data_IF_405795038141
#
_entry.id   IF_405795038141
#
_cell.length_a   1.000
_cell.length_b   1.000
_cell.length_c   1.000
_cell.angle_alpha   90.00
_cell.angle_beta   90.00
_cell.angle_gamma   90.00
#
_symmetry.space_group_name_H-M   'P 1'
#
loop_
_entity.id
_entity.type
_entity.pdbx_description
1 polymer ?
#
# COMPACT_ATOMS: atom_id res chain seq x y z
N UNK A 1 -63.09 17.21 -16.23
CA UNK A 1 -62.33 18.12 -16.36
C UNK A 1 -61.46 17.22 -16.24
N UNK A 2 -60.65 16.37 -17.36
CA UNK A 2 -59.06 15.50 -17.24
C UNK A 2 -58.64 15.36 -18.40
N UNK A 3 -57.90 16.39 -18.69
CA UNK A 3 -57.12 16.80 -19.80
C UNK A 3 -56.20 15.65 -19.85
N UNK A 4 -55.79 15.07 -21.13
CA UNK A 4 -54.21 14.29 -21.40
C UNK A 4 -52.84 14.95 -21.31
N UNK A 5 -52.57 15.26 -21.12
CA UNK A 5 -50.96 15.17 -20.93
C UNK A 5 -50.11 14.70 -22.09
N UNK A 6 -49.51 15.43 -23.06
CA UNK A 6 -48.60 15.52 -24.10
C UNK A 6 -47.73 14.28 -24.13
N UNK A 7 -47.47 13.25 -24.56
CA UNK A 7 -46.25 12.31 -24.76
C UNK A 7 -45.50 12.77 -25.58
N UNK A 8 -45.31 14.12 -26.40
CA UNK A 8 -44.78 14.47 -27.15
C UNK A 8 -43.72 15.56 -26.85
N UNK A 9 -43.17 15.96 -25.83
CA UNK A 9 -42.69 16.90 -25.34
C UNK A 9 -41.05 16.04 -24.76
N UNK A 10 -41.39 14.71 -24.42
CA UNK A 10 -39.97 13.86 -23.83
C UNK A 10 -38.67 13.27 -24.97
N UNK A 11 -39.69 13.34 -25.90
CA UNK A 11 -38.60 12.17 -26.56
C UNK A 11 -37.46 13.17 -27.42
N UNK A 12 -37.74 14.59 -28.16
CA UNK A 12 -36.80 15.36 -28.33
C UNK A 12 -36.44 15.99 -27.39
N UNK A 13 -36.35 15.94 -26.02
CA UNK A 13 -35.54 16.07 -25.16
C UNK A 13 -34.19 14.87 -24.68
N UNK A 14 -34.58 13.82 -25.22
CA UNK A 14 -34.22 12.28 -24.76
C UNK A 14 -33.24 12.12 -26.32
N UNK A 15 -33.51 12.53 -27.40
CA UNK A 15 -33.16 12.58 -28.04
C UNK A 15 -31.60 13.25 -28.43
N UNK A 16 -31.75 14.55 -28.04
CA UNK A 16 -30.66 15.90 -27.83
C UNK A 16 -29.75 15.40 -26.79
N UNK A 17 -30.43 15.21 -25.44
CA UNK A 17 -29.69 14.63 -24.27
C UNK A 17 -28.93 13.46 -24.87
N UNK A 18 -29.02 12.35 -25.66
CA UNK A 18 -28.58 10.83 -25.70
C UNK A 18 -27.25 11.51 -26.88
N UNK A 19 -28.00 12.47 -27.96
CA UNK A 19 -26.86 12.78 -29.16
C UNK A 19 -25.71 13.33 -28.30
N UNK A 20 -25.69 14.74 -27.34
CA UNK A 20 -25.09 15.57 -26.32
C UNK A 20 -24.31 14.51 -25.62
N UNK A 21 -24.88 13.20 -24.96
CA UNK A 21 -24.07 12.45 -24.52
C UNK A 21 -22.96 11.84 -25.43
N UNK A 22 -23.44 11.05 -26.32
CA UNK A 22 -22.53 10.21 -27.31
C UNK A 22 -21.41 11.50 -27.54
N UNK A 23 -21.73 12.54 -28.57
CA UNK A 23 -20.66 13.63 -28.92
C UNK A 23 -19.38 13.92 -27.36
N UNK A 24 -20.35 13.99 -26.30
CA UNK A 24 -19.30 14.31 -24.91
C UNK A 24 -18.28 12.96 -25.23
N UNK A 25 -18.75 11.76 -24.87
CA UNK A 25 -18.31 10.85 -24.77
C UNK A 25 -17.01 10.49 -25.96
N UNK A 26 -17.73 10.49 -27.06
CA UNK A 26 -16.58 10.58 -28.22
C UNK A 26 -15.58 11.55 -28.53
N UNK A 27 -15.83 12.71 -27.54
CA UNK A 27 -14.83 13.19 -27.45
C UNK A 27 -13.61 13.45 -26.34
N UNK A 28 -14.21 12.87 -25.25
CA UNK A 28 -13.31 12.39 -24.17
C UNK A 28 -12.64 11.29 -24.70
N UNK A 29 -12.88 10.31 -25.08
CA UNK A 29 -12.69 8.66 -25.94
C UNK A 29 -11.41 9.88 -26.47
N UNK A 30 -11.55 10.14 -27.66
CA UNK A 30 -10.38 10.85 -28.37
C UNK A 30 -9.45 11.56 -27.82
N UNK A 31 -9.68 12.22 -26.82
CA UNK A 31 -8.75 12.95 -25.86
C UNK A 31 -7.85 12.06 -25.16
N UNK A 32 -8.18 11.28 -24.64
CA UNK A 32 -7.53 10.16 -23.86
C UNK A 32 -6.66 9.34 -24.81
N UNK A 33 -6.92 8.79 -25.51
CA UNK A 33 -6.62 8.34 -26.84
C UNK A 33 -5.22 8.72 -27.43
N UNK A 34 -5.97 10.83 -27.57
CA UNK A 34 -4.71 10.91 -28.11
C UNK A 34 -3.32 11.63 -27.23
N UNK A 35 -4.20 11.77 -25.88
CA UNK A 35 -3.02 11.89 -24.46
C UNK A 35 -2.35 10.61 -24.64
N UNK A 36 -3.02 9.34 -24.56
CA UNK A 36 -1.90 8.40 -24.57
C UNK A 36 -1.01 7.80 -25.39
N UNK A 37 -1.52 8.26 -26.56
CA UNK A 37 -0.48 7.97 -27.51
C UNK A 37 1.07 9.05 -27.85
N UNK A 38 0.42 10.19 -26.65
CA UNK A 38 1.58 11.09 -27.00
C UNK A 38 3.06 10.23 -26.89
N UNK A 39 4.38 10.59 -26.95
CA UNK A 39 5.73 10.36 -27.06
C UNK A 39 6.70 10.91 -26.29
N UNK A 40 6.18 12.41 -25.87
CA UNK A 40 7.01 13.21 -25.23
C UNK A 40 6.84 13.06 -23.75
N UNK A 41 8.38 13.13 -23.28
CA UNK A 41 9.44 12.76 -22.43
C UNK A 41 8.59 12.85 -21.17
N UNK A 42 7.93 11.84 -19.79
CA UNK A 42 7.76 11.55 -18.95
C UNK A 42 8.46 11.52 -17.38
N UNK A 43 8.33 11.70 -16.76
CA UNK A 43 9.03 11.95 -15.61
C UNK A 43 8.80 10.22 -14.77
N UNK A 44 9.00 9.05 -14.52
CA UNK A 44 8.72 8.43 -13.31
C UNK A 44 9.39 8.33 -12.42
N UNK A 45 8.91 8.98 -11.06
CA UNK A 45 9.50 9.30 -9.72
C UNK A 45 9.32 7.39 -9.35
N UNK A 46 11.12 6.76 -8.78
CA UNK A 46 11.14 5.36 -8.09
C UNK A 46 11.82 6.07 -6.98
N UNK A 47 11.21 5.44 -5.84
CA UNK A 47 12.25 4.58 -4.86
C UNK A 47 13.30 4.85 -4.98
N UNK A 48 14.79 4.89 -4.10
CA UNK A 48 15.59 4.88 -4.16
C UNK A 48 16.17 3.08 -3.18
N UNK A 49 16.20 2.25 -4.17
CA UNK A 49 16.26 0.88 -3.52
C UNK A 49 17.86 0.40 -4.18
N UNK A 50 19.12 -0.06 -3.36
CA UNK A 50 19.19 0.19 -1.74
C UNK A 50 19.28 2.11 -1.55
N UNK A 51 18.44 2.25 -0.51
CA UNK A 51 18.59 3.96 0.27
C UNK A 51 20.03 4.46 -0.14
N UNK A 52 20.60 5.09 -0.50
CA UNK A 52 22.61 5.86 -0.72
C UNK A 52 22.79 5.58 -1.64
N UNK A 53 22.00 4.55 -2.73
CA UNK A 53 23.21 3.93 -3.99
C UNK A 53 22.93 4.94 -4.86
N UNK A 54 23.10 6.36 -4.74
CA UNK A 54 23.01 7.90 -5.67
C UNK A 54 22.18 8.55 -5.42
N UNK A 55 22.35 9.43 -6.61
CA UNK A 55 21.82 11.06 -6.01
C UNK A 55 20.18 11.07 -6.17
N UNK A 56 19.63 11.91 -5.54
CA UNK A 56 18.10 11.97 -4.69
C UNK A 56 17.71 12.91 -5.56
N UNK A 57 16.22 12.54 -6.44
CA UNK A 57 15.68 13.73 -6.99
C UNK A 57 14.96 14.74 -6.13
N UNK A 58 14.94 14.32 -4.57
CA UNK A 58 14.14 14.92 -3.91
C UNK A 58 13.40 13.48 -2.76
N UNK A 59 12.09 13.75 -2.14
CA UNK A 59 11.47 12.08 -1.54
C UNK A 59 10.23 12.48 -1.31
N UNK A 60 9.35 11.54 -1.43
CA UNK A 60 8.03 11.55 -0.56
C UNK A 60 8.38 10.44 1.04
N UNK A 61 6.95 10.90 1.26
CA UNK A 61 7.24 10.57 3.36
C UNK A 61 8.06 11.43 4.10
N UNK A 62 8.22 10.98 5.40
CA UNK A 62 9.38 11.45 6.23
C UNK A 62 8.99 12.85 6.41
N UNK A 63 9.68 13.59 7.29
CA UNK A 63 10.22 15.37 7.09
C UNK A 63 10.15 15.78 5.99
N UNK A 64 9.30 17.22 6.18
CA UNK A 64 9.88 18.21 5.04
C UNK A 64 11.18 19.43 5.17
N UNK A 65 11.68 19.52 4.11
CA UNK A 65 12.21 20.50 4.22
C UNK A 65 12.33 21.64 3.79
N UNK A 66 12.49 22.97 4.64
CA UNK A 66 11.73 24.02 3.49
C UNK A 66 12.46 25.29 4.19
N UNK A 67 12.86 26.47 3.40
CA UNK A 67 13.49 27.63 3.97
C UNK A 67 13.27 28.10 5.62
N UNK A 68 14.34 28.72 6.69
CA UNK A 68 14.45 29.19 7.63
C UNK A 68 12.59 29.68 7.69
N UNK A 69 12.66 30.66 7.23
CA UNK A 69 11.38 31.39 6.80
C UNK A 69 10.60 31.25 6.75
N UNK A 70 10.40 30.57 6.31
CA UNK A 70 9.14 30.17 4.88
C UNK A 70 8.00 29.55 6.16
N UNK A 71 6.79 30.38 6.17
CA UNK A 71 5.25 29.99 6.40
C UNK A 71 5.00 27.99 6.46
N UNK A 72 4.44 27.50 7.09
CA UNK A 72 4.04 26.11 7.19
C UNK A 72 2.56 26.50 6.10
N UNK A 73 2.13 25.60 5.37
CA UNK A 73 0.99 25.41 4.75
C UNK A 73 -0.30 25.12 5.50
N UNK A 74 -1.03 26.05 5.16
CA UNK A 74 -1.87 25.70 6.16
C UNK A 74 -3.42 26.06 4.94
N UNK A 75 -4.58 25.62 5.40
CA UNK A 75 -6.00 25.80 5.25
C UNK A 75 -7.12 25.91 5.87
N UNK A 76 -7.52 26.77 5.88
CA UNK A 76 -8.83 26.98 7.35
C UNK A 76 -8.22 26.86 8.29
N UNK A 77 -6.79 27.29 8.89
CA UNK A 77 -6.01 27.66 9.71
C UNK A 77 -5.60 25.96 10.16
N UNK A 78 -6.18 25.08 9.69
CA UNK A 78 -5.44 23.87 9.87
C UNK A 78 -4.06 23.78 9.10
N UNK A 79 -3.33 23.14 9.68
CA UNK A 79 -1.28 22.69 9.01
C UNK A 79 -2.10 21.46 8.17
N UNK A 80 -1.43 21.76 6.91
CA UNK A 80 -1.37 20.84 5.82
C UNK A 80 0.11 19.43 6.50
N UNK A 81 -0.10 17.95 5.49
CA UNK A 81 0.30 17.25 5.82
C UNK A 81 1.46 17.19 5.25
N UNK A 82 2.85 17.18 5.37
CA UNK A 82 3.46 16.92 4.12
C UNK A 82 3.44 15.64 3.35
N UNK A 83 3.59 15.33 1.89
CA UNK A 83 3.51 14.23 1.38
C UNK A 83 5.08 14.02 0.73
N UNK A 84 5.45 14.98 0.17
CA UNK A 84 6.89 14.71 -0.47
C UNK A 84 7.27 16.38 -1.10
N UNK A 85 8.65 16.42 -1.35
CA UNK A 85 9.71 17.47 -2.29
C UNK A 85 10.33 16.30 -3.44
N UNK A 86 10.33 17.09 -4.44
CA UNK A 86 10.68 17.11 -5.87
C UNK A 86 11.87 18.16 -5.97
N UNK A 87 13.42 17.33 -6.47
CA UNK A 87 14.01 18.79 -6.76
C UNK A 87 14.08 18.79 -8.13
N UNK A 88 13.53 20.30 -9.04
CA UNK A 88 13.15 20.11 -10.18
C UNK A 88 14.64 20.29 -11.19
N UNK A 89 15.65 20.73 -10.68
CA UNK A 89 16.47 20.51 -11.25
C UNK A 89 17.19 19.04 -11.79
N UNK A 90 16.71 18.43 -11.43
CA UNK A 90 16.71 16.63 -11.62
C UNK A 90 15.33 16.21 -12.15
N UNK A 91 14.68 16.81 -12.89
CA UNK A 91 13.83 16.39 -13.61
C UNK A 91 14.54 16.53 -15.36
N UNK A 92 13.88 16.03 -16.28
CA UNK A 92 14.02 15.96 -18.22
C UNK A 92 13.46 17.50 -17.85
N UNK A 93 14.65 17.96 -18.81
CA UNK A 93 14.70 19.37 -19.25
C UNK A 93 13.53 19.94 -19.90
N UNK A 94 13.31 18.88 -20.98
CA UNK A 94 11.95 19.36 -21.65
C UNK A 94 10.39 18.45 -20.83
N UNK A 95 10.60 17.86 -20.05
CA UNK A 95 9.34 17.71 -19.08
C UNK A 95 8.25 19.03 -19.32
N UNK A 96 6.98 18.04 -19.44
CA UNK A 96 5.67 19.65 -19.70
C UNK A 96 6.37 20.20 -21.03
N UNK A 97 6.74 20.03 -22.33
CA UNK A 97 7.06 20.43 -23.25
C UNK A 97 7.76 21.97 -23.08
N UNK A 98 8.78 21.75 -22.34
CA UNK A 98 9.58 22.62 -21.62
C UNK A 98 9.22 23.81 -20.71
N UNK A 99 7.69 23.47 -20.18
CA UNK A 99 7.19 24.92 -19.85
C UNK A 99 7.48 24.61 -17.68
N UNK A 100 7.69 25.44 -17.00
CA UNK A 100 7.54 25.79 -15.78
C UNK A 100 9.08 25.71 -15.34
N UNK A 101 9.53 25.81 -14.07
CA UNK A 101 10.90 25.97 -13.45
C UNK A 101 11.53 24.85 -13.85
N UNK A 102 12.72 25.31 -13.56
CA UNK A 102 13.80 24.29 -14.15
C UNK A 102 15.23 24.27 -12.73
N UNK A 103 14.67 24.71 -11.72
CA UNK A 103 15.28 24.67 -10.28
C UNK A 103 14.49 25.26 -9.35
N UNK A 104 14.70 24.54 -8.17
CA UNK A 104 14.24 24.98 -6.89
C UNK A 104 13.34 23.79 -6.60
N UNK A 105 12.50 23.61 -5.65
CA UNK A 105 11.61 22.42 -4.88
C UNK A 105 10.16 22.79 -5.02
N UNK A 106 9.44 21.59 -5.60
CA UNK A 106 8.26 21.54 -5.66
C UNK A 106 8.17 20.57 -4.59
N UNK A 107 7.11 21.17 -3.60
CA UNK A 107 6.86 20.82 -2.18
C UNK A 107 5.17 20.44 -2.17
N UNK A 108 5.27 19.33 -1.64
CA UNK A 108 3.41 18.60 -1.87
C UNK A 108 3.12 18.66 -0.43
N UNK A 109 1.71 19.28 -0.17
CA UNK A 109 0.74 19.08 1.03
C UNK A 109 -0.80 18.87 0.71
N UNK A 110 -1.26 18.14 1.70
CA UNK A 110 -2.52 17.73 1.76
C UNK A 110 -3.29 18.29 2.75
N UNK A 111 -4.14 18.09 3.24
CA UNK A 111 -5.44 18.54 4.23
C UNK A 111 -5.28 17.04 5.00
N UNK A 112 -4.82 16.81 5.94
CA UNK A 112 -5.62 15.12 6.80
C UNK A 112 -6.63 15.04 6.80
N UNK A 113 -8.03 15.99 6.78
CA UNK A 113 -9.38 15.82 6.99
C UNK A 113 -9.84 16.79 6.11
N UNK A 114 -11.29 16.40 5.92
CA UNK A 114 -12.03 17.33 5.18
C UNK A 114 -11.93 16.88 3.47
N UNK A 115 -11.99 18.26 2.74
CA UNK A 115 -11.89 18.16 1.18
C UNK A 115 -10.51 17.97 0.76
N UNK A 116 -10.39 17.07 -0.01
CA UNK A 116 -9.05 16.75 -0.29
C UNK A 116 -8.57 18.28 -1.57
N UNK A 117 -7.95 18.96 -0.68
CA UNK A 117 -7.89 20.61 -1.72
C UNK A 117 -5.89 20.29 -1.53
N UNK A 118 -5.41 19.93 -2.50
CA UNK A 118 -4.06 20.11 -2.14
C UNK A 118 -3.26 21.35 -2.64
N UNK A 119 -2.05 21.47 -1.89
CA UNK A 119 -0.82 22.84 -1.23
C UNK A 119 0.33 22.55 -2.26
N UNK A 120 0.42 23.29 -3.44
CA UNK A 120 1.71 23.16 -3.67
C UNK A 120 2.83 24.48 -3.55
N UNK A 121 3.96 23.77 -3.34
CA UNK A 121 4.92 25.30 -2.61
C UNK A 121 6.13 25.05 -3.94
N UNK A 122 6.11 25.67 -4.14
CA UNK A 122 7.89 26.17 -5.29
C UNK A 122 8.45 27.03 -4.59
N UNK A 123 10.05 27.01 -4.64
CA UNK A 123 10.71 27.56 -3.73
C UNK A 123 12.24 27.53 -4.06
N UNK A 124 12.98 28.36 -3.88
CA UNK A 124 14.53 28.82 -3.64
C UNK A 124 15.41 28.57 -2.11
N UNK A 125 16.36 28.27 -2.31
CA UNK A 125 17.26 28.53 -0.69
C UNK A 125 17.69 26.96 -0.96
N UNK A 126 18.59 27.43 0.59
CA UNK A 126 18.79 26.37 1.18
C UNK A 126 17.63 25.40 2.20
N UNK A 127 17.90 24.15 2.28
CA UNK A 127 17.34 23.59 2.87
C UNK A 127 17.54 23.55 4.31
N UNK A 128 16.37 23.57 5.03
CA UNK A 128 16.59 23.20 7.31
C UNK A 128 15.45 22.09 7.13
N UNK A 129 15.82 21.09 7.54
CA UNK A 129 14.63 20.18 8.16
C UNK A 129 13.19 20.52 8.86
N UNK A 130 12.17 21.11 8.85
CA UNK A 130 11.55 21.43 10.03
C UNK A 130 10.57 20.36 10.50
N UNK A 131 10.70 20.07 12.00
CA UNK A 131 9.76 19.06 12.60
C UNK A 131 8.17 19.42 12.23
N UNK A 132 7.48 18.47 11.38
CA UNK A 132 6.31 18.71 11.55
C UNK A 132 5.28 19.69 12.63
N UNK A 133 4.97 20.45 12.53
CA UNK A 133 3.97 20.99 13.80
C UNK A 133 2.87 20.18 14.15
N UNK A 134 2.72 19.14 13.26
CA UNK A 134 1.83 17.99 13.70
C UNK A 134 2.16 17.82 14.69
N UNK A 135 1.80 17.54 15.92
CA UNK A 135 2.54 16.94 16.99
C UNK A 135 1.53 15.65 17.37
N UNK A 136 2.51 14.29 17.12
CA UNK A 136 2.24 13.10 17.32
C UNK A 136 0.64 12.40 17.01
N UNK A 137 -0.13 12.58 16.66
CA UNK A 137 -1.44 12.69 16.62
C UNK A 137 -2.02 12.17 15.19
N UNK A 138 -1.72 13.08 14.12
CA UNK A 138 -2.56 13.14 12.70
C UNK A 138 -1.92 11.78 11.28
N UNK A 139 -0.90 11.73 11.24
CA UNK A 139 -0.71 10.76 9.79
C UNK A 139 -1.52 9.06 10.22
N UNK A 140 -2.36 8.91 10.87
CA UNK A 140 -3.71 7.59 10.54
C UNK A 140 -4.43 8.98 10.76
N UNK A 141 -4.77 9.66 11.09
CA UNK A 141 -6.41 10.49 11.25
C UNK A 141 -6.75 10.91 9.54
N UNK A 142 -5.35 10.78 9.13
CA UNK A 142 -5.63 11.13 7.49
C UNK A 142 -6.31 10.48 6.59
N UNK A 143 -7.43 10.68 6.23
CA UNK A 143 -8.43 9.45 5.21
C UNK A 143 -8.09 9.11 4.33
N UNK A 144 -6.92 9.15 3.70
CA UNK A 144 -5.93 8.98 2.33
C UNK A 144 -4.79 8.53 2.91
N UNK A 145 -4.43 8.49 4.27
CA UNK A 145 -3.49 7.62 4.76
C UNK A 145 -3.61 6.19 5.33
N UNK A 146 -2.98 4.72 4.56
CA UNK A 146 -3.49 3.56 5.25
C UNK A 146 -2.44 2.83 4.68
N UNK A 147 -2.45 1.88 5.96
CA UNK A 147 -1.57 0.67 5.81
C UNK A 147 -2.29 -0.81 5.31
N UNK A 148 -1.76 -1.34 4.53
CA UNK A 148 -2.89 -2.33 3.78
C UNK A 148 -3.27 -3.34 4.70
N UNK A 149 -2.74 -3.32 6.03
CA UNK A 149 -3.51 -4.20 6.97
C UNK A 149 -4.45 -4.24 7.99
N UNK A 150 -4.89 -2.92 7.75
CA UNK A 150 -6.15 -2.78 8.47
C UNK A 150 -6.33 -2.44 10.00
N UNK A 151 -5.03 -2.04 10.20
CA UNK A 151 -4.68 -1.97 11.75
C UNK A 151 -4.22 -0.34 11.83
N UNK A 152 -4.61 0.69 12.16
CA UNK A 152 -4.08 1.63 12.56
C UNK A 152 -3.04 1.53 13.69
N UNK A 153 -1.69 1.83 13.13
CA UNK A 153 -0.53 1.92 13.61
C UNK A 153 -0.63 3.20 14.92
N UNK A 154 -0.24 3.67 15.91
CA UNK A 154 -0.36 4.46 16.95
C UNK A 154 0.23 5.66 16.05
N UNK A 155 1.28 5.40 15.78
CA UNK A 155 1.36 6.78 15.04
C UNK A 155 2.12 6.39 13.65
N UNK A 156 1.51 6.79 12.65
CA UNK A 156 2.26 6.48 11.32
C UNK A 156 2.63 7.31 10.59
N UNK A 157 4.32 7.34 10.55
CA UNK A 157 4.95 8.37 9.92
C UNK A 157 5.10 7.84 8.69
N UNK A 158 4.67 8.52 7.86
CA UNK A 158 4.78 8.18 5.68
C UNK A 158 6.25 7.75 6.12
N UNK A 159 6.40 6.52 5.52
CA UNK A 159 8.51 6.06 5.06
C UNK A 159 9.06 7.02 4.39
N UNK A 160 9.83 7.57 4.79
CA UNK A 160 10.80 8.87 4.09
C UNK A 160 11.49 7.61 2.84
N UNK A 161 11.10 7.77 1.53
CA UNK A 161 11.90 7.04 0.36
C UNK A 161 12.50 8.42 -0.94
N UNK A 162 13.84 8.20 -0.48
CA UNK A 162 14.29 9.23 -1.50
C UNK A 162 13.96 8.45 -2.69
N UNK A 163 13.91 9.01 -3.86
CA UNK A 163 13.36 9.06 -4.99
C UNK A 163 14.80 9.42 -6.44
N UNK A 164 14.46 8.21 -7.43
CA UNK A 164 15.28 8.63 -8.44
C UNK A 164 14.66 8.82 -10.05
N UNK A 165 14.56 9.98 -10.53
CA UNK A 165 13.93 10.31 -11.78
C UNK A 165 13.99 9.12 -13.09
N UNK A 166 13.54 8.40 -13.51
CA UNK A 166 13.37 7.58 -14.82
C UNK A 166 12.99 8.22 -16.03
N UNK A 167 13.41 8.63 -17.06
CA UNK A 167 12.90 8.87 -18.01
C UNK A 167 12.18 8.24 -19.02
N UNK A 168 11.09 8.95 -19.05
CA UNK A 168 10.29 7.44 -20.38
C UNK A 168 9.55 7.96 -21.43
N UNK A 169 9.07 7.91 -22.30
CA UNK A 169 8.05 8.10 -23.11
C UNK A 169 6.40 7.88 -22.85
N UNK A 170 5.67 8.91 -23.06
CA UNK A 170 4.08 8.78 -22.47
C UNK A 170 3.64 7.94 -22.98
N UNK A 171 3.65 7.08 -23.75
CA UNK A 171 3.13 5.83 -24.40
C UNK A 171 3.39 4.82 -23.87
N UNK A 172 4.95 4.55 -23.78
CA UNK A 172 5.31 3.36 -22.93
C UNK A 172 4.36 3.41 -21.42
N UNK A 173 4.18 3.98 -20.76
CA UNK A 173 3.65 4.08 -19.60
C UNK A 173 1.96 3.81 -20.04
N UNK A 174 1.59 3.82 -21.30
CA UNK A 174 0.23 3.00 -21.58
C UNK A 174 0.23 1.61 -22.46
N UNK A 175 1.67 1.08 -22.84
CA UNK A 175 2.08 0.27 -23.30
C UNK A 175 2.08 -0.73 -22.31
N UNK A 176 2.73 -0.58 -21.26
CA UNK A 176 3.05 -1.76 -20.12
C UNK A 176 1.49 -1.60 -19.62
N UNK A 177 1.11 -2.95 -19.75
CA UNK A 177 -0.05 -3.82 -19.13
C UNK A 177 -0.26 -3.36 -17.72
N UNK A 178 -1.39 -3.35 -17.20
CA UNK A 178 -1.75 -3.23 -15.49
C UNK A 178 -1.05 -4.98 -15.58
N UNK A 179 -0.11 -4.34 -13.96
CA UNK A 179 0.72 -5.56 -13.78
C UNK A 179 -0.08 -6.26 -13.33
N UNK A 180 0.02 -7.21 -13.98
CA UNK A 180 -0.50 -8.85 -13.89
C UNK A 180 -0.09 -8.80 -12.51
N UNK A 181 -0.92 -8.89 -11.50
CA UNK A 181 -0.77 -9.03 -9.95
C UNK A 181 -1.11 -10.94 -10.24
N UNK A 182 0.53 -11.20 -10.72
CA UNK A 182 0.95 -12.84 -10.88
C UNK A 182 0.84 -12.59 -9.06
N UNK A 183 0.12 -12.94 -8.49
CA UNK A 183 0.05 -13.96 -7.77
C UNK A 183 1.04 -15.41 -7.62
N UNK A 184 2.43 -14.50 -7.31
CA UNK A 184 3.35 -15.10 -6.68
C UNK A 184 3.57 -15.16 -5.44
N UNK A 185 2.67 -15.70 -4.89
CA UNK A 185 2.35 -15.94 -3.56
C UNK A 185 3.46 -17.70 -3.70
N UNK A 186 4.82 -16.98 -3.86
CA UNK A 186 5.58 -17.92 -3.54
C UNK A 186 5.54 -18.06 -1.58
N UNK A 187 4.70 -18.94 -1.22
CA UNK A 187 4.22 -18.99 0.46
C UNK A 187 5.54 -18.76 1.41
N UNK A 188 6.19 -17.97 1.58
CA UNK A 188 7.49 -18.01 2.72
C UNK A 188 7.43 -18.76 3.88
N UNK A 189 8.43 -19.26 4.32
CA UNK A 189 8.20 -20.03 5.19
C UNK A 189 8.77 -18.97 6.89
N UNK A 190 8.96 -19.32 7.72
CA UNK A 190 9.53 -18.94 9.07
C UNK A 190 10.72 -19.85 9.55
N UNK A 191 11.11 -20.93 7.93
CA UNK A 191 11.96 -21.96 8.26
C UNK A 191 13.83 -20.75 6.86
N UNK A 192 12.78 -19.78 6.65
CA UNK A 192 13.70 -19.18 5.74
C UNK A 192 14.36 -17.72 6.61
N UNK A 193 15.21 -17.46 6.98
CA UNK A 193 15.89 -16.26 8.31
C UNK A 193 15.16 -14.94 7.52
N UNK A 194 15.04 -15.14 6.04
CA UNK A 194 14.09 -13.51 5.11
C UNK A 194 12.70 -12.87 6.23
N UNK A 195 12.60 -14.31 6.68
CA UNK A 195 11.34 -14.17 7.58
C UNK A 195 11.13 -13.68 9.25
N UNK A 196 12.45 -13.74 9.30
CA UNK A 196 12.79 -14.13 11.11
C UNK A 196 11.72 -12.61 11.65
N UNK A 197 11.80 -12.52 12.55
CA UNK A 197 12.13 -11.33 13.26
C UNK A 197 12.89 -11.12 13.76
N UNK A 198 13.34 -9.43 14.04
CA UNK A 198 14.89 -8.92 14.13
C UNK A 198 14.31 -8.04 15.23
N UNK A 199 13.67 -7.45 16.09
CA UNK A 199 13.10 -6.65 17.05
C UNK A 199 12.51 -7.18 18.16
N UNK A 200 12.41 -6.92 19.50
CA UNK A 200 11.25 -6.83 20.12
C UNK A 200 9.88 -7.04 20.02
N UNK A 201 9.73 -5.75 19.55
CA UNK A 201 8.15 -5.77 18.60
C UNK A 201 7.97 -6.43 17.62
N UNK A 202 8.99 -7.01 16.54
CA UNK A 202 8.58 -7.98 15.46
C UNK A 202 8.43 -9.27 15.98
N UNK A 203 9.39 -9.80 16.91
CA UNK A 203 9.24 -11.11 18.15
C UNK A 203 8.19 -11.03 18.77
N UNK A 204 7.51 -10.28 19.35
CA UNK A 204 5.89 -10.29 20.05
C UNK A 204 4.71 -10.41 19.22
N UNK A 205 5.05 -9.59 17.74
CA UNK A 205 4.29 -9.87 16.93
C UNK A 205 4.39 -11.56 16.42
N UNK A 206 5.22 -12.06 15.93
CA UNK A 206 5.47 -13.37 15.85
C UNK A 206 4.47 -14.17 17.14
N UNK A 207 4.97 -14.26 17.76
CA UNK A 207 4.37 -15.03 19.33
C UNK A 207 2.72 -14.65 18.84
N UNK A 208 2.35 -13.26 19.20
CA UNK A 208 1.13 -13.15 18.97
C UNK A 208 0.33 -13.68 18.29
N UNK A 209 0.41 -13.92 16.80
CA UNK A 209 -0.51 -14.62 16.09
C UNK A 209 0.48 -15.75 15.93
N UNK A 210 0.90 -16.28 16.54
CA UNK A 210 1.27 -17.96 16.82
C UNK A 210 0.27 -18.09 17.95
N UNK A 211 0.53 -17.32 19.12
CA UNK A 211 -0.74 -17.65 20.00
C UNK A 211 -1.94 -18.37 19.93
N UNK A 212 -2.49 -16.81 19.54
CA UNK A 212 -3.93 -16.99 19.01
C UNK A 212 -3.80 -17.94 18.33
N UNK A 213 -3.61 -19.02 17.13
CA UNK A 213 -3.67 -19.80 16.82
C UNK A 213 -3.68 -20.74 17.30
N UNK A 214 -2.62 -21.31 18.57
CA UNK A 214 -2.95 -22.33 18.94
C UNK A 214 -3.80 -22.52 20.07
N UNK A 215 -3.98 -21.40 20.81
CA UNK A 215 -4.99 -21.40 21.71
C UNK A 215 -6.61 -22.01 20.56
N UNK A 216 -6.95 -21.63 19.42
CA UNK A 216 -8.12 -21.95 18.74
C UNK A 216 -7.76 -22.80 18.21
N UNK A 217 -6.78 -23.31 18.11
CA UNK A 217 -6.54 -25.21 17.62
C UNK A 217 -6.67 -25.92 18.71
N UNK A 218 -6.44 -25.68 20.31
CA UNK A 218 -6.37 -26.40 21.49
C UNK A 218 -7.87 -26.11 22.02
N UNK A 219 -8.97 -25.00 21.30
CA UNK A 219 -10.22 -24.71 21.90
C UNK A 219 -11.12 -25.41 20.73
N UNK A 220 -10.31 -25.68 19.46
CA UNK A 220 -11.36 -26.70 18.31
C UNK A 220 -11.16 -28.02 18.28
N UNK A 221 -10.00 -28.45 18.40
CA UNK A 221 -10.27 -29.72 18.84
C UNK A 221 -11.09 -30.75 19.87
N UNK A 222 -11.02 -29.89 21.03
CA UNK A 222 -12.15 -30.21 21.91
C UNK A 222 -13.97 -29.75 22.10
N UNK A 223 -14.08 -28.56 21.25
CA UNK A 223 -15.73 -27.94 21.22
C UNK A 223 -15.74 -28.57 19.87
N UNK A 224 -15.25 -28.87 18.58
CA UNK A 224 -16.01 -29.10 17.89
C UNK A 224 -16.48 -30.60 17.98
N UNK A 225 -15.84 -31.65 18.20
CA UNK A 225 -16.45 -33.25 18.26
C UNK A 225 -17.75 -33.09 19.26
N UNK A 226 -17.64 -32.41 20.69
CA UNK A 226 -18.76 -31.97 20.92
C UNK A 226 -19.81 -31.29 20.63
N UNK A 227 -19.86 -30.21 19.96
CA UNK A 227 -21.38 -29.68 19.12
C UNK A 227 -21.47 -30.41 17.58
N UNK A 228 -20.67 -31.23 17.11
CA UNK A 228 -21.47 -31.72 15.77
C UNK A 228 -21.59 -32.99 16.27
N UNK A 229 -22.35 -33.61 15.06
CA UNK A 229 -22.62 -34.89 15.07
C UNK A 229 -21.51 -35.27 14.05
N UNK A 230 -20.42 -36.56 14.25
CA UNK A 230 -18.92 -36.83 13.88
C UNK A 230 -19.62 -37.97 13.43
N UNK A 231 -19.02 -38.87 12.01
CA UNK A 231 -18.82 -40.10 11.72
C UNK A 231 -17.69 -40.32 12.64
N UNK A 232 -18.05 -42.13 12.68
CA UNK A 232 -17.09 -42.98 13.80
C UNK A 232 -15.49 -42.64 13.11
N UNK A 233 -15.47 -42.08 11.67
CA UNK A 233 -13.80 -42.31 11.78
C UNK A 233 -12.98 -41.14 11.86
N UNK A 234 -13.92 -39.85 11.98
CA UNK A 234 -13.52 -38.50 12.44
C UNK A 234 -13.84 -38.40 14.14
N UNK A 235 -14.48 -38.50 14.70
CA UNK A 235 -14.62 -38.67 16.28
C UNK A 235 -13.51 -39.63 16.82
N UNK A 236 -13.15 -40.55 15.67
CA UNK A 236 -12.13 -41.66 16.40
C UNK A 236 -10.43 -41.04 15.79
N UNK A 237 -10.30 -39.63 14.69
CA UNK A 237 -9.42 -38.40 14.54
C UNK A 237 -8.96 -37.89 15.61
N UNK A 238 -10.27 -37.02 15.98
CA UNK A 238 -10.25 -36.19 16.94
C UNK A 238 -9.53 -36.60 18.32
N UNK A 239 -10.22 -37.82 18.70
CA UNK A 239 -10.03 -38.36 19.72
C UNK A 239 -7.73 -38.71 20.06
N UNK A 240 -7.47 -39.15 18.63
CA UNK A 240 -6.39 -39.33 18.68
C UNK A 240 -5.02 -37.80 18.90
N UNK A 241 -5.92 -37.10 17.98
CA UNK A 241 -5.24 -35.90 17.75
C UNK A 241 -5.47 -34.77 19.14
N UNK A 242 -6.17 -34.92 19.77
CA UNK A 242 -6.59 -34.30 21.43
C UNK A 242 -4.76 -34.06 22.12
N UNK A 243 -5.17 -35.28 22.37
CA UNK A 243 -3.68 -34.81 23.45
C UNK A 243 -2.18 -34.98 22.31
N UNK A 244 -2.24 -34.87 21.41
CA UNK A 244 -1.32 -34.24 20.63
C UNK A 244 -1.34 -32.83 20.69
N UNK A 245 -2.25 -32.28 20.33
CA UNK A 245 -2.94 -31.08 20.48
C UNK A 245 -2.37 -30.07 21.81
N UNK A 246 -2.83 -31.14 22.57
CA UNK A 246 -2.70 -30.10 23.95
C UNK A 246 -1.55 -30.42 24.47
N UNK A 247 -0.85 -31.20 23.92
CA UNK A 247 1.11 -31.01 23.86
C UNK A 247 2.01 -29.97 23.22
N UNK A 248 1.39 -29.91 22.02
CA UNK A 248 1.76 -28.96 21.44
C UNK A 248 1.67 -27.38 21.97
N UNK A 249 0.36 -27.38 22.82
CA UNK A 249 -0.20 -26.21 23.50
C UNK A 249 0.75 -25.78 24.31
N UNK A 250 1.10 -27.00 25.03
CA UNK A 250 1.85 -26.58 26.59
C UNK A 250 3.06 -26.27 26.13
N UNK A 251 3.69 -26.89 24.86
CA UNK A 251 5.58 -26.87 24.59
C UNK A 251 5.21 -25.28 23.71
N UNK A 252 4.44 -25.11 22.90
CA UNK A 252 4.40 -23.85 22.41
C UNK A 252 4.56 -22.70 23.27
N UNK A 253 4.06 -22.84 24.84
CA UNK A 253 4.07 -21.54 25.74
C UNK A 253 5.48 -21.68 26.46
N UNK A 254 5.95 -23.03 26.07
CA UNK A 254 7.09 -22.80 27.14
C UNK A 254 8.31 -22.46 26.08
N UNK A 255 8.06 -22.83 25.06
CA UNK A 255 8.94 -21.53 24.30
C UNK A 255 9.08 -20.28 23.95
N UNK A 256 7.08 -20.13 24.23
CA UNK A 256 7.05 -18.44 24.01
C UNK A 256 7.86 -17.68 25.20
N UNK A 257 7.29 -18.40 26.64
CA UNK A 257 8.18 -17.63 27.34
C UNK A 257 9.83 -17.34 27.45
N UNK A 258 10.52 -18.56 27.00
CA UNK A 258 11.75 -18.52 26.66
C UNK A 258 12.09 -17.53 25.66
N UNK A 259 11.27 -17.34 24.55
CA UNK A 259 11.34 -15.92 23.61
C UNK A 259 11.33 -14.80 24.48
N UNK A 260 9.79 -14.95 24.81
CA UNK A 260 9.75 -13.47 25.71
C UNK A 260 10.95 -12.80 26.78
N UNK A 261 11.56 -13.98 27.91
CA UNK A 261 12.37 -14.04 28.50
C UNK A 261 13.64 -12.98 27.77
N UNK A 262 13.91 -13.25 26.74
CA UNK A 262 15.11 -13.25 25.71
C UNK A 262 15.61 -11.64 26.21
N UNK A 263 16.45 -10.53 27.00
CA UNK A 263 16.38 -9.60 26.69
C UNK A 263 17.46 -8.92 24.96
N UNK A 264 18.10 -9.93 24.82
CA UNK A 264 18.39 -9.70 23.48
C UNK A 264 18.38 -10.26 22.18
N UNK A 265 17.61 -10.05 21.35
CA UNK A 265 17.34 -10.77 20.29
C UNK A 265 19.03 -11.20 19.32
N UNK A 266 19.00 -11.85 19.08
CA UNK A 266 20.03 -12.31 18.11
C UNK A 266 19.62 -13.49 17.10
N UNK A 267 20.35 -13.66 15.97
CA UNK A 267 19.82 -14.29 14.37
C UNK A 267 19.89 -16.22 15.19
N UNK A 268 20.85 -16.36 15.79
CA UNK A 268 21.36 -17.22 16.19
C UNK A 268 20.23 -17.83 17.07
N UNK A 269 19.85 -17.61 18.49
CA UNK A 269 18.53 -17.71 18.52
C UNK A 269 17.45 -18.01 18.58
N UNK A 270 17.37 -16.78 17.62
CA UNK A 270 15.85 -17.09 16.78
C UNK A 270 15.35 -18.06 15.87
N UNK A 271 16.78 -18.01 15.38
CA UNK A 271 17.24 -19.61 14.56
C UNK A 271 16.88 -20.53 15.39
N UNK A 272 17.30 -20.86 16.39
CA UNK A 272 17.09 -21.83 17.26
C UNK A 272 15.92 -22.39 18.04
N UNK A 273 14.85 -21.06 18.07
CA UNK A 273 13.36 -21.33 18.31
C UNK A 273 12.57 -21.45 17.60
N UNK A 274 12.82 -21.08 16.48
CA UNK A 274 11.95 -21.45 15.06
C UNK A 274 12.53 -22.81 14.52
N UNK A 275 13.50 -23.47 15.01
CA UNK A 275 13.83 -24.70 14.69
C UNK A 275 13.15 -25.42 15.49
N UNK A 276 12.39 -25.23 17.19
CA UNK A 276 12.18 -25.98 18.02
C UNK A 276 10.41 -25.38 18.06
N UNK A 277 9.70 -24.64 17.00
CA UNK A 277 8.27 -24.61 16.69
C UNK A 277 7.87 -25.53 15.51
N UNK A 278 9.16 -25.27 14.90
CA UNK A 278 8.80 -26.56 13.37
C UNK A 278 8.46 -27.71 13.85
N UNK A 279 8.89 -28.38 15.05
CA UNK A 279 9.03 -29.64 15.51
C UNK A 279 7.30 -30.10 16.14
N UNK A 280 6.80 -28.93 16.48
CA UNK A 280 5.37 -29.03 16.78
C UNK A 280 4.26 -29.15 15.87
N UNK A 281 3.49 -30.81 16.34
CA UNK A 281 2.88 -31.26 15.89
C UNK A 281 1.37 -30.30 15.75
N UNK A 282 0.76 -30.21 14.70
CA UNK A 282 -0.47 -29.26 14.11
C UNK A 282 -1.74 -30.07 13.40
N UNK A 283 -2.44 -29.78 13.46
CA UNK A 283 -3.61 -29.85 12.42
C UNK A 283 -4.49 -28.77 11.77
N UNK A 284 -5.25 -29.10 10.69
CA UNK A 284 -6.33 -28.45 9.70
C UNK A 284 -7.60 -28.90 9.72
N UNK A 285 -8.25 -28.43 9.82
CA UNK A 285 -9.54 -28.97 9.35
C UNK A 285 -10.31 -28.04 8.34
N UNK A 286 -10.78 -28.85 7.56
CA UNK A 286 -12.29 -28.02 6.78
C UNK A 286 -13.37 -28.71 6.80
N UNK A 287 -14.56 -27.90 7.33
CA UNK A 287 -16.38 -28.40 7.48
C UNK A 287 -16.93 -27.75 6.02
N UNK A 288 -17.05 -28.25 5.56
CA UNK A 288 -18.06 -27.83 4.00
C UNK A 288 -19.55 -27.70 4.31
N UNK A 289 -20.01 -28.59 5.29
CA UNK A 289 -21.37 -28.76 5.18
C UNK A 289 -21.42 -30.01 6.34
N UNK A 290 -23.30 -30.05 6.33
CA UNK A 290 -23.55 -31.12 7.42
C UNK A 290 -24.65 -31.94 5.99
N UNK A 291 -24.28 -33.67 6.03
CA UNK A 291 -25.13 -34.21 4.99
C UNK A 291 -26.65 -34.51 5.74
N UNK A 292 -26.94 -34.98 4.50
CA UNK A 292 -28.99 -35.80 5.18
C UNK A 292 -29.03 -36.21 5.96
N UNK A 293 -27.76 -37.15 6.72
CA UNK A 293 -28.37 -38.06 7.99
C UNK A 293 -27.88 -37.35 8.96
N UNK A 294 -27.28 -35.74 8.98
CA UNK A 294 -27.06 -34.81 9.99
C UNK A 294 -25.41 -34.86 10.40
N UNK A 295 -24.55 -35.59 9.57
CA UNK A 295 -23.07 -35.64 10.03
C UNK A 295 -22.46 -34.53 9.13
N UNK A 296 -21.22 -34.42 10.04
CA UNK A 296 -20.36 -33.00 8.85
C UNK A 296 -19.32 -33.77 7.53
N UNK A 297 -19.45 -33.23 6.93
CA UNK A 297 -18.16 -33.48 5.86
C UNK A 297 -17.19 -32.69 6.12
N UNK A 298 -16.32 -33.75 6.38
CA UNK A 298 -14.60 -32.70 6.81
C UNK A 298 -13.74 -33.35 5.88
N UNK A 299 -12.89 -32.31 5.73
CA UNK A 299 -11.19 -32.85 5.35
C UNK A 299 -10.29 -32.39 6.28
N UNK A 300 -9.53 -33.08 7.04
CA UNK A 300 -8.76 -33.85 7.97
C UNK A 300 -7.22 -33.82 7.29
N UNK A 301 -6.33 -32.89 8.24
CA UNK A 301 -5.29 -32.70 7.94
C UNK A 301 -4.49 -32.93 9.19
N UNK A 302 -3.38 -33.77 8.98
CA UNK A 302 -1.78 -33.27 10.17
C UNK A 302 -1.07 -32.70 9.52
N UNK A 303 -0.35 -31.63 10.06
CA UNK A 303 0.78 -30.83 9.77
C UNK A 303 1.91 -30.55 10.91
N UNK A 304 2.76 -29.52 10.90
CA UNK A 304 3.50 -28.73 11.69
C UNK A 304 3.27 -27.43 12.14
N UNK A 305 3.62 -26.80 12.76
CA UNK A 305 2.73 -25.31 13.29
C UNK A 305 3.23 -24.30 12.38
N UNK A 306 4.45 -25.10 11.44
CA UNK A 306 5.60 -23.76 10.94
C UNK A 306 5.34 -24.28 9.22
N UNK A 307 4.70 -25.43 8.77
CA UNK A 307 4.53 -25.84 7.27
C UNK A 307 3.93 -25.02 6.51
N UNK A 308 4.22 -24.84 5.29
CA UNK A 308 3.46 -23.97 4.78
C UNK A 308 2.08 -25.00 4.03
N UNK A 309 1.10 -24.50 4.40
CA UNK A 309 -0.70 -25.35 3.81
C UNK A 309 -1.00 -24.56 3.01
N UNK A 310 -2.08 -25.35 2.12
CA UNK A 310 -2.41 -25.15 0.92
C UNK A 310 -3.07 -23.64 1.40
N UNK A 311 -3.62 -23.04 0.25
CA UNK A 311 -4.22 -21.28 0.84
C UNK A 311 -5.99 -22.02 1.16
N UNK A 312 -6.52 -20.87 2.12
CA UNK A 312 -7.44 -21.12 2.44
C UNK A 312 -7.74 -22.04 3.77
N UNK A 313 -6.44 -22.18 4.56
CA UNK A 313 -6.72 -22.75 5.57
C UNK A 313 -7.11 -22.09 7.08
N UNK A 314 -7.29 -22.83 7.89
CA UNK A 314 -7.53 -21.83 9.37
C UNK A 314 -6.47 -20.92 9.83
N UNK A 315 -5.34 -21.65 9.21
CA UNK A 315 -3.66 -21.81 10.27
C UNK A 315 -3.20 -20.67 9.41
N UNK A 316 -3.79 -20.16 8.00
CA UNK A 316 -2.74 -18.85 6.92
C UNK A 316 -3.11 -17.99 7.49
N UNK A 317 -4.27 -18.00 8.24
CA UNK A 317 -4.70 -16.35 9.13
C UNK A 317 -3.37 -15.81 9.67
N UNK A 318 -2.51 -16.23 10.64
CA UNK A 318 -1.46 -15.87 11.39
C UNK A 318 -0.41 -15.70 10.43
N UNK A 319 -0.23 -16.73 9.41
CA UNK A 319 1.05 -16.28 8.36
C UNK A 319 0.83 -15.08 7.23
N UNK A 320 -0.31 -14.63 6.89
CA UNK A 320 -0.35 -14.03 6.47
C UNK A 320 -0.69 -12.25 7.08
N UNK A 321 -0.62 -12.73 8.21
CA UNK A 321 -0.83 -11.31 8.94
C UNK A 321 0.53 -11.16 9.89
N UNK A 322 1.26 -11.87 10.41
CA UNK A 322 2.64 -11.67 11.01
C UNK A 322 3.48 -11.44 9.87
N UNK A 323 3.46 -11.44 8.54
CA UNK A 323 4.36 -11.24 7.10
C UNK A 323 3.62 -10.22 6.80
N UNK A 324 2.62 -9.62 6.94
CA UNK A 324 2.31 -7.91 6.49
C UNK A 324 2.71 -7.67 7.35
N UNK A 325 2.39 -7.58 8.62
CA UNK A 325 3.14 -6.56 9.94
C UNK A 325 4.60 -6.80 9.98
N UNK A 326 5.03 -7.72 10.02
CA UNK A 326 6.49 -7.74 9.46
C UNK A 326 7.43 -6.83 8.32
N UNK A 327 6.90 -6.94 7.53
CA UNK A 327 7.00 -6.15 6.00
C UNK A 327 6.84 -4.42 6.55
N UNK A 328 5.49 -4.38 6.90
CA UNK A 328 5.51 -3.18 7.57
C UNK A 328 6.43 -2.62 8.62
N UNK A 329 6.70 -3.24 9.80
CA UNK A 329 8.22 -2.64 10.40
C UNK A 329 9.27 -2.32 9.51
N UNK A 330 9.55 -3.62 9.13
CA UNK A 330 10.80 -3.63 8.57
C UNK A 330 10.99 -2.13 7.59
N UNK A 331 9.82 -1.85 6.77
CA UNK A 331 9.73 -0.49 5.86
C UNK A 331 9.74 0.66 6.90
N UNK A 332 9.53 1.12 8.02
CA UNK A 332 9.85 1.74 8.82
C UNK A 332 11.07 1.84 9.32
N UNK A 333 11.84 0.66 9.84
CA UNK A 333 12.68 0.55 10.09
C UNK A 333 13.85 0.84 9.24
N UNK A 334 14.06 1.26 8.01
CA UNK A 334 14.66 0.63 6.66
C UNK A 334 14.76 2.27 6.17
N UNK A 335 13.60 2.90 6.46
CA UNK A 335 13.17 4.18 5.44
C UNK A 335 13.69 5.38 6.82
N UNK A 336 13.24 5.33 7.74
CA UNK A 336 13.79 5.69 9.42
C UNK A 336 15.54 6.04 9.12
N UNK A 337 16.14 4.31 9.21
CA UNK A 337 17.35 4.09 9.79
C UNK A 337 17.55 4.20 10.74
N UNK A 338 16.43 3.80 11.35
CA UNK A 338 16.25 3.81 13.37
C UNK A 338 16.74 2.16 13.87
N UNK A 339 16.47 1.29 12.97
CA UNK A 339 17.76 -0.32 13.05
C UNK A 339 17.82 -0.64 11.93
N UNK A 340 19.08 -1.60 11.72
CA UNK A 340 19.60 -2.04 10.67
C UNK A 340 18.93 -3.71 10.92
N UNK A 341 18.49 -3.72 9.66
CA UNK A 341 17.74 -5.15 9.17
C UNK A 341 18.83 -6.28 9.14
N UNK A 342 18.64 -7.30 9.35
CA UNK A 342 19.68 -8.21 9.04
C UNK A 342 19.21 -8.63 7.23
N UNK A 343 20.29 -9.21 6.94
CA UNK A 343 20.26 -9.05 5.51
C UNK A 343 19.62 -9.84 4.63
N UNK A 344 19.44 -10.84 4.80
CA UNK A 344 17.93 -11.71 4.43
C UNK A 344 16.94 -11.39 3.93
N UNK A 345 16.30 -10.63 5.65
CA UNK A 345 15.23 -9.93 5.37
C UNK A 345 15.24 -8.76 5.00
N UNK A 346 16.27 -7.87 4.45
CA UNK A 346 16.53 -6.58 3.55
C UNK A 346 16.19 -6.87 1.91
N UNK A 347 17.49 -7.77 1.39
CA UNK A 347 17.50 -8.68 0.46
C UNK A 347 16.47 -9.11 -0.18
N UNK A 348 15.27 -9.78 0.48
CA UNK A 348 14.06 -9.96 0.37
C UNK A 348 13.40 -9.02 -0.20
N UNK A 349 12.84 -7.86 0.83
CA UNK A 349 11.92 -6.50 1.03
C UNK A 349 12.72 -5.92 0.11
N UNK A 350 13.76 -5.71 -0.44
CA UNK A 350 14.83 -4.54 -1.65
C UNK A 350 13.98 -5.67 -2.85
N UNK A 351 14.32 -6.48 -2.79
CA UNK A 351 13.97 -7.18 -4.27
C UNK A 351 12.13 -7.12 -4.87
N UNK A 352 11.26 -7.28 -3.74
CA UNK A 352 9.49 -7.01 -3.19
C UNK A 352 9.39 -5.64 -3.83
N UNK A 353 10.45 -4.39 -2.85
CA UNK A 353 9.68 -3.30 -3.15
C UNK A 353 10.23 -2.50 -4.55
N UNK A 354 11.13 -3.30 -5.17
CA UNK A 354 12.04 -3.01 -6.69
C UNK A 354 10.85 -3.26 -7.79
N UNK A 355 10.36 -4.67 -7.05
CA UNK A 355 9.08 -5.04 -8.26
C UNK A 355 7.87 -4.33 -8.42
N UNK A 356 7.39 -3.93 -7.04
CA UNK A 356 6.29 -3.14 -6.32
C UNK A 356 6.57 -1.57 -6.56
N UNK A 357 7.76 -0.60 -7.12
CA UNK A 357 8.11 0.09 -7.53
C UNK A 357 8.28 0.39 -8.87
N UNK A 358 7.75 -0.88 -9.87
CA UNK A 358 8.60 -0.82 -11.49
C UNK A 358 8.13 0.32 -11.97
N UNK A 359 6.21 1.07 -11.97
CA UNK A 359 5.74 1.57 -12.58
C UNK A 359 5.76 3.02 -11.60
N UNK A 360 6.91 3.15 -10.68
CA UNK A 360 6.92 4.09 -9.79
C UNK A 360 6.18 4.82 -9.12
N UNK A 361 6.40 5.42 -7.89
CA UNK A 361 5.48 5.61 -6.70
C UNK A 361 4.82 7.29 -7.10
N UNK A 362 5.08 8.04 -8.08
CA UNK A 362 4.54 9.09 -8.97
C UNK A 362 5.30 9.32 -10.29
N UNK A 363 3.92 10.22 -11.04
CA UNK A 363 4.94 10.20 -12.52
C UNK A 363 4.14 11.46 -12.64
N UNK A 364 4.91 11.98 -14.04
CA UNK A 364 5.15 13.90 -14.25
C UNK A 364 4.52 13.67 -15.50
N UNK A 365 3.39 14.53 -16.42
CA UNK A 365 3.89 15.36 -17.90
C UNK A 365 3.25 14.27 -18.65
N UNK A 366 2.37 12.65 -17.70
CA UNK A 366 1.29 11.61 -19.10
C UNK A 366 0.10 12.13 -18.70
N UNK A 367 -0.63 11.04 -19.87
CA UNK A 367 -1.58 11.19 -19.46
C UNK A 367 -2.18 10.11 -18.53
N UNK A 368 -3.45 10.68 -17.33
CA UNK A 368 -3.50 9.71 -16.47
C UNK A 368 -3.68 8.04 -16.90
N UNK A 369 -3.67 7.34 -16.05
CA UNK A 369 -3.57 5.79 -15.88
C UNK A 369 -5.18 4.99 -15.83
N UNK A 370 -5.74 5.68 -15.09
CA UNK A 370 -6.94 5.56 -14.77
C UNK A 370 -7.89 6.48 -15.30
N UNK A 371 -9.13 6.87 -15.13
CA UNK A 371 -9.67 8.11 -15.91
C UNK A 371 -10.24 9.23 -15.53
N UNK A 372 -10.01 10.54 -15.63
CA UNK A 372 -10.35 11.65 -15.19
C UNK A 372 -11.31 12.45 -16.33
N UNK A 373 -11.98 13.17 -15.78
CA UNK A 373 -12.71 14.41 -16.69
C UNK A 373 -12.80 15.09 -17.02
N UNK A 374 -11.37 16.01 -16.17
CA UNK A 374 -10.55 17.06 -16.58
C UNK A 374 -10.13 16.93 -17.83
N UNK A 375 -10.01 18.00 -18.72
CA UNK A 375 -9.65 17.89 -19.83
C UNK A 375 -8.16 17.49 -19.78
N UNK A 376 -7.20 16.99 -20.70
CA UNK A 376 -5.84 16.87 -20.33
C UNK A 376 -4.83 16.45 -21.44
N UNK A 377 -3.70 17.08 -21.59
CA UNK A 377 -2.93 16.50 -22.99
C UNK A 377 -2.28 17.72 -23.45
N UNK A 378 -1.45 17.68 -24.73
CA UNK A 378 -0.72 18.85 -25.44
C UNK A 378 -1.68 19.48 -25.53
N UNK A 379 -2.97 19.21 -26.43
CA UNK A 379 -3.99 19.73 -26.99
C UNK A 379 -4.83 20.76 -25.82
N UNK A 380 -4.84 20.47 -24.66
CA UNK A 380 -5.62 20.67 -23.36
C UNK A 380 -4.69 22.09 -22.86
N UNK A 381 -5.61 22.98 -22.94
CA UNK A 381 -4.90 24.34 -21.77
C UNK A 381 -4.58 23.83 -20.46
N UNK A 382 -4.83 22.29 -19.72
CA UNK A 382 -4.26 21.49 -18.86
C UNK A 382 -2.88 20.66 -18.96
N UNK A 383 -2.00 20.70 -17.77
CA UNK A 383 -1.16 19.90 -17.77
C UNK A 383 -1.38 18.65 -16.71
N UNK A 384 -0.82 17.64 -16.66
CA UNK A 384 -0.62 16.67 -15.73
C UNK A 384 1.14 16.99 -14.96
N UNK A 385 0.80 17.40 -14.12
CA UNK A 385 1.87 17.83 -12.76
C UNK A 385 2.48 16.64 -12.74
N UNK A 386 1.56 15.76 -11.75
CA UNK A 386 1.98 14.73 -10.87
C UNK A 386 0.82 13.64 -10.64
N UNK A 387 0.81 12.35 -10.80
CA UNK A 387 0.17 11.20 -10.99
C UNK A 387 0.51 10.79 -9.53
N UNK A 388 0.18 10.12 -8.71
CA UNK A 388 0.47 9.91 -7.50
C UNK A 388 -0.28 8.54 -7.58
N UNK A 389 -0.28 7.31 -7.15
CA UNK A 389 -1.23 6.35 -7.22
C UNK A 389 -1.07 5.71 -5.84
N UNK A 390 -1.83 5.12 -5.50
CA UNK A 390 -2.10 4.17 -4.63
C UNK A 390 -0.94 2.99 -3.95
N UNK A 391 -0.06 3.27 -3.06
CA UNK A 391 1.14 2.13 -2.80
C UNK A 391 1.06 1.80 -1.10
N UNK A 392 1.06 0.36 -1.45
CA UNK A 392 1.66 0.21 0.21
C UNK A 392 3.19 0.89 0.72
N UNK A 393 4.02 1.08 -0.64
CA UNK A 393 5.40 1.46 0.16
C UNK A 393 5.43 2.95 0.68
N UNK A 394 4.53 4.27 0.23
CA UNK A 394 4.36 5.25 0.69
C UNK A 394 3.39 5.01 1.09
N UNK A 395 2.64 4.22 1.97
CA UNK A 395 1.02 4.67 2.81
C UNK A 395 -0.07 5.30 2.49
N UNK A 396 -0.39 6.16 1.08
CA UNK A 396 -1.27 6.39 0.99
C UNK A 396 -2.56 5.90 0.47
N UNK A 397 -3.28 5.85 0.04
CA UNK A 397 -4.54 5.50 -1.14
C UNK A 397 -5.48 6.30 -1.49
N UNK A 398 -6.12 6.14 -2.49
CA UNK A 398 -7.09 7.00 -3.02
C UNK A 398 -8.14 6.81 -3.58
N UNK A 399 -9.44 6.66 -2.84
CA UNK A 399 -10.67 6.14 -3.26
C UNK A 399 -10.52 4.77 -2.75
N UNK A 400 -11.21 4.15 -4.19
CA UNK A 400 -11.09 2.71 -4.06
C UNK A 400 -9.88 2.03 -4.95
N UNK A 401 -8.29 2.48 -4.07
CA UNK A 401 -7.18 1.74 -4.71
C UNK A 401 -6.88 2.77 -6.03
N UNK A 402 -7.78 3.95 -6.51
CA UNK A 402 -6.92 4.98 -7.21
C UNK A 402 -5.44 5.49 -7.21
N UNK A 403 -5.86 6.24 -8.40
CA UNK A 403 -4.38 7.63 -8.20
C UNK A 403 -4.98 8.79 -7.95
N UNK A 404 -3.92 9.78 -7.22
CA UNK A 404 -4.62 11.11 -7.35
C UNK A 404 -3.65 11.85 -8.06
N UNK A 405 -4.45 12.74 -8.96
CA UNK A 405 -4.06 13.42 -10.02
C UNK A 405 -3.81 15.21 -9.89
N UNK A 406 -2.73 15.29 -9.83
CA UNK A 406 -2.30 16.84 -9.88
C UNK A 406 -2.52 17.39 -11.28
N UNK A 407 -3.23 18.38 -11.78
CA UNK A 407 -2.95 18.87 -12.91
C UNK A 407 -2.56 20.49 -12.54
N UNK A 408 -2.43 21.32 -13.45
CA UNK A 408 -2.19 22.83 -13.64
C UNK A 408 -2.37 22.96 -15.38
N UNK A 409 -3.09 24.61 -14.98
CA UNK A 409 -3.02 25.21 -16.43
C UNK A 409 -1.92 25.50 -16.93
N UNK A 410 -1.57 25.18 -18.22
CA UNK A 410 -0.43 25.75 -19.23
C UNK A 410 0.24 26.76 -18.52
N UNK A 411 -0.82 28.01 -18.80
CA UNK A 411 -0.06 29.38 -18.71
C UNK A 411 0.51 29.42 -16.71
N UNK A 412 -0.04 28.81 -15.98
CA UNK A 412 0.66 28.98 -14.83
C UNK A 412 1.96 28.53 -14.35
N UNK A 413 1.74 27.14 -14.80
CA UNK A 413 2.98 26.33 -15.16
C UNK A 413 4.06 26.86 -16.06
N UNK A 414 3.84 27.60 -16.76
CA UNK A 414 4.86 28.54 -17.63
C UNK A 414 5.54 29.82 -16.89
N UNK A 415 4.47 30.41 -16.09
CA UNK A 415 5.46 31.66 -14.62
C UNK A 415 5.59 30.84 -13.38
N UNK A 416 5.65 30.01 -13.50
CA UNK A 416 5.96 28.62 -12.02
C UNK A 416 5.08 29.30 -10.94
N UNK A 417 3.68 29.86 -11.21
CA UNK A 417 2.85 29.91 -10.53
C UNK A 417 2.06 28.63 -9.92
N UNK A 418 2.35 28.15 -8.85
CA UNK A 418 1.29 26.73 -8.39
C UNK A 418 0.59 26.77 -7.27
N UNK A 419 -0.49 28.22 -7.24
CA UNK A 419 -0.94 28.60 -6.65
C UNK A 419 -2.89 27.88 -6.69
N UNK A 420 -2.45 28.08 -7.90
CA UNK A 420 -3.93 27.58 -8.44
C UNK A 420 -4.02 25.94 -9.26
N UNK A 421 -3.51 25.07 -8.75
CA UNK A 421 -3.46 23.61 -8.71
C UNK A 421 -5.25 23.02 -9.13
N UNK A 422 -5.21 21.99 -9.53
CA UNK A 422 -6.52 21.38 -10.02
C UNK A 422 -5.86 19.56 -9.03
N UNK A 423 -6.95 18.89 -8.90
CA UNK A 423 -6.76 17.63 -8.38
C UNK A 423 -7.91 16.88 -9.36
N UNK A 424 -7.82 15.46 -9.37
CA UNK A 424 -8.67 14.92 -9.28
C UNK A 424 -8.21 13.29 -8.92
N UNK A 425 -9.32 12.46 -8.86
CA UNK A 425 -9.21 10.88 -8.39
C UNK A 425 -9.34 9.80 -9.51
N UNK A 426 -8.70 9.60 -10.23
CA UNK A 426 -9.02 8.59 -11.14
C UNK A 426 -10.29 7.63 -10.72
N UNK A 427 -11.19 6.89 -11.42
CA UNK A 427 -11.80 6.09 -11.67
C UNK A 427 -11.48 4.63 -12.64
#
# INVERSE_FOLDING_TARGET
MFGRRSKKKSDGNAKTFLKNFIDHQEKTERMKETARAETRPIAVLKPQIPIGAGPSAGWFGGKTALPEKMPWPEQDGKKLVFVGQIDLAALPQDLWSGLGPRSGWLAIFLPAEGELKPTLLHFEGPLAEVATPLSRQFPNDASWTRCHDFKNPETFVLPKWPIVVERRSGNEQHEIGAPILAEDQQSGTLIDPAYHPFNEQTTSLLLDCLSETVIDMAKSIVRFPAMKKLRPEDAAWFERQKPIMLSTFVRFFEIEGQMRAERKICEHRINGYIKELQKLDCYDFEYSRTDGDGYCELVLRETKLLDPLPVRTSIEGWWSRYNASLTNHALTAYTSKSQALPKALQDRLEATWQKEAQQGMGVMGHAPVGHIYTPHGIESPNEILLELPTSKLTGWIWGDCYSLVLLIKRSDLKKGDFSSIMYDITN
#
